data_IF_489310445526
#
_entry.id   IF_489310445526
#
_cell.length_a   1.000
_cell.length_b   1.000
_cell.length_c   1.000
_cell.angle_alpha   90.00
_cell.angle_beta   90.00
_cell.angle_gamma   90.00
#
_symmetry.space_group_name_H-M   'P 1'
#
loop_
_entity.id
_entity.type
_entity.pdbx_description
1 polymer ?
#
# COMPACT_ATOMS: atom_id res chain seq x y z
N UNK A 1 -1.56 -9.51 17.97
CA UNK A 1 -0.41 -9.08 16.69
C UNK A 1 0.35 -7.44 17.12
N UNK A 2 1.44 -7.46 16.48
CA UNK A 2 1.99 -5.90 17.02
C UNK A 2 1.16 -4.99 15.90
N UNK A 3 1.03 -3.51 15.95
CA UNK A 3 0.12 -2.73 15.71
C UNK A 3 1.01 -2.63 14.14
N UNK A 4 2.59 -2.53 14.06
CA UNK A 4 3.20 -2.49 13.39
C UNK A 4 3.02 -3.79 12.15
N UNK A 5 2.76 -4.80 12.53
CA UNK A 5 2.67 -5.75 11.26
C UNK A 5 1.42 -5.84 10.97
N UNK A 6 -0.18 -5.54 11.67
CA UNK A 6 -0.96 -4.96 10.87
C UNK A 6 -1.35 -3.99 9.67
N UNK A 7 -0.42 -2.53 10.10
CA UNK A 7 0.02 -1.55 9.27
C UNK A 7 0.72 -2.19 8.30
N UNK A 8 1.93 -3.24 8.11
CA UNK A 8 2.82 -3.47 7.07
C UNK A 8 1.83 -4.57 5.95
N UNK A 9 0.70 -4.77 6.68
CA UNK A 9 -0.03 -6.14 5.73
C UNK A 9 -0.97 -5.49 5.10
N UNK A 10 -1.59 -4.34 5.65
CA UNK A 10 -2.34 -3.18 4.80
C UNK A 10 -1.52 -2.77 3.53
N UNK A 11 -0.65 -2.41 4.21
CA UNK A 11 0.41 -1.63 2.93
C UNK A 11 0.82 -2.28 2.03
N UNK A 12 1.50 -3.56 2.40
CA UNK A 12 1.51 -4.74 1.54
C UNK A 12 0.40 -4.78 0.46
N UNK A 13 -0.83 -5.08 0.83
CA UNK A 13 -1.92 -5.25 0.12
C UNK A 13 -2.48 -4.04 -0.28
N UNK A 14 -2.20 -3.32 -0.20
CA UNK A 14 -2.39 -2.18 -1.10
C UNK A 14 -1.49 -1.75 -2.15
N UNK A 15 -0.44 -1.86 -2.00
CA UNK A 15 0.53 -1.83 -3.13
C UNK A 15 0.11 -3.12 -4.25
N UNK A 16 -0.39 -4.07 -3.84
CA UNK A 16 -0.10 -5.27 -4.85
C UNK A 16 -1.78 -5.09 -5.01
N UNK A 17 -2.55 -4.15 -4.81
CA UNK A 17 -4.15 -4.09 -5.15
C UNK A 17 -4.02 -3.04 -6.61
N UNK A 18 -3.11 -2.00 -6.17
CA UNK A 18 -3.23 -0.60 -6.53
C UNK A 18 -2.20 -0.96 -8.36
N UNK A 19 -0.89 -1.90 -7.50
CA UNK A 19 0.12 -2.51 -9.13
C UNK A 19 -0.82 -3.35 -10.41
N UNK A 20 -2.27 -4.31 -9.62
CA UNK A 20 -3.01 -4.84 -10.67
C UNK A 20 -3.87 -4.07 -11.62
N UNK A 21 -4.30 -3.00 -10.62
CA UNK A 21 -5.63 -2.28 -10.88
C UNK A 21 -4.46 -1.38 -12.33
N UNK A 22 -3.61 -0.45 -11.94
CA UNK A 22 -2.86 0.23 -12.98
C UNK A 22 -2.12 -0.36 -13.91
N UNK A 23 -1.42 -1.82 -13.58
CA UNK A 23 -1.23 -2.43 -14.96
C UNK A 23 -2.27 -2.61 -15.47
N UNK A 24 -3.46 -2.78 -14.92
CA UNK A 24 -4.89 -3.12 -16.05
C UNK A 24 -4.95 -1.77 -17.17
N UNK A 25 -4.95 -0.62 -16.52
CA UNK A 25 -5.23 0.40 -16.59
C UNK A 25 -4.24 1.28 -17.88
N UNK A 26 -2.99 0.89 -17.72
CA UNK A 26 -2.25 1.49 -18.51
C UNK A 26 -1.65 0.99 -19.58
N UNK A 27 -2.09 -0.55 -19.77
CA UNK A 27 -1.89 -1.30 -20.95
C UNK A 27 -0.30 -2.04 -20.60
N UNK A 28 0.14 -1.88 -19.57
CA UNK A 28 1.10 -2.72 -19.39
C UNK A 28 2.82 -1.63 -18.84
N UNK A 29 2.41 -0.70 -18.93
CA UNK A 29 3.29 0.13 -18.24
C UNK A 29 3.59 -0.09 -16.70
N UNK A 30 4.52 -1.27 -16.68
CA UNK A 30 5.18 -1.28 -15.73
C UNK A 30 5.77 -0.02 -14.12
N UNK A 31 6.40 0.47 -15.20
CA UNK A 31 7.52 1.19 -14.65
C UNK A 31 6.62 2.67 -13.29
N UNK A 32 5.46 3.16 -14.41
CA UNK A 32 4.60 3.85 -13.68
C UNK A 32 3.48 2.84 -12.60
N UNK A 33 2.95 1.96 -13.17
CA UNK A 33 2.15 1.35 -12.08
C UNK A 33 3.01 0.79 -10.57
N UNK A 34 4.42 0.31 -10.90
CA UNK A 34 4.62 -0.09 -9.99
C UNK A 34 5.30 1.47 -8.81
N UNK A 35 5.80 2.27 -9.33
CA UNK A 35 6.09 3.47 -8.94
C UNK A 35 4.32 4.53 -7.84
N UNK A 36 3.76 4.21 -8.52
CA UNK A 36 2.12 4.24 -8.01
C UNK A 36 1.92 3.60 -6.73
N UNK A 37 2.03 2.47 -7.37
CA UNK A 37 1.83 1.31 -6.26
C UNK A 37 2.17 1.11 -5.24
N UNK A 38 3.64 1.66 -4.91
CA UNK A 38 4.76 2.07 -3.97
C UNK A 38 4.38 3.04 -2.90
N UNK A 39 4.02 3.86 -3.70
CA UNK A 39 3.65 5.44 -3.07
C UNK A 39 2.51 5.23 -2.19
N UNK A 40 1.43 4.31 -2.77
CA UNK A 40 -0.38 4.45 -2.12
C UNK A 40 0.60 3.21 -0.75
N UNK A 41 0.97 2.47 -0.96
CA UNK A 41 1.17 1.36 -0.25
C UNK A 41 2.28 1.65 0.99
N UNK A 42 2.90 2.61 0.91
CA UNK A 42 3.72 3.22 1.67
C UNK A 42 3.09 4.28 2.57
N UNK A 43 1.96 5.03 1.85
CA UNK A 43 0.96 6.38 2.87
C UNK A 43 0.19 5.55 3.40
N UNK A 44 -0.54 4.59 2.71
CA UNK A 44 -1.04 3.17 3.56
C UNK A 44 -0.82 2.26 4.85
N UNK A 45 0.25 2.04 4.90
CA UNK A 45 1.24 1.56 6.02
C UNK A 45 1.65 2.96 7.14
N UNK A 46 1.67 4.22 6.55
CA UNK A 46 1.99 5.31 7.34
C UNK A 46 0.36 5.79 8.19
N UNK A 47 -0.48 5.90 7.48
CA UNK A 47 -1.90 6.12 7.97
C UNK A 47 -2.33 5.25 8.72
N UNK A 48 -2.07 3.82 8.67
CA UNK A 48 -2.70 2.42 9.30
C UNK A 48 -1.68 2.45 10.54
N UNK A 49 -0.36 2.93 10.61
CA UNK A 49 0.03 2.82 11.33
C UNK A 49 -0.01 3.88 12.49
N UNK A 50 0.08 5.16 12.20
CA UNK A 50 -0.68 6.06 12.79
C UNK A 50 -2.17 6.00 13.81
N UNK A 51 -2.89 5.47 12.91
CA UNK A 51 -4.23 5.31 13.44
C UNK A 51 -4.04 4.29 14.74
N UNK A 52 -3.55 3.29 14.78
CA UNK A 52 -3.17 2.11 15.53
C UNK A 52 -2.62 2.58 16.87
N UNK A 53 -1.46 3.14 16.58
CA UNK A 53 -1.07 4.36 18.00
C UNK A 53 -1.64 5.23 18.46
N UNK A 54 -2.71 5.51 17.85
CA UNK A 54 -3.68 6.59 18.60
C UNK A 54 -4.88 5.80 19.12
N UNK A 55 -4.96 4.45 18.95
CA UNK A 55 -6.33 3.71 19.26
C UNK A 55 -5.46 2.80 20.45
N UNK A 56 -4.31 2.61 20.63
CA UNK A 56 -3.68 1.14 21.45
C UNK A 56 -2.78 2.29 22.25
#
# INVERSE_FOLDING_TARGET
>A
MSPFIVALMLGVGLTVWVYNKLMGQTGGNTSNSLTAAGIIGFIGFLLMWLIMNMIT
#
